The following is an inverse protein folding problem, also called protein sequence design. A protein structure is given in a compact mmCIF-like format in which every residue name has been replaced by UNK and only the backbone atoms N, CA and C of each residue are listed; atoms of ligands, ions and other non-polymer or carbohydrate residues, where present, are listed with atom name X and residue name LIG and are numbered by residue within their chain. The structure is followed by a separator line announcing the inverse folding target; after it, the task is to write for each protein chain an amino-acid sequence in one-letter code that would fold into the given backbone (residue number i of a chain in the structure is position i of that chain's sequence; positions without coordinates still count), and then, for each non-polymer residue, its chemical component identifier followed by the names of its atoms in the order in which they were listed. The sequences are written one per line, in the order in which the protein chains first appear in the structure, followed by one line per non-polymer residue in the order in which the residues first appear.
data_IF_131609777859
#
_entry.id   IF_131609777859
#
_cell.length_a   1.000
_cell.length_b   1.000
_cell.length_c   1.000
_cell.angle_alpha   90.00
_cell.angle_beta   90.00
_cell.angle_gamma   90.00
#
_symmetry.space_group_name_H-M   'P 1'
#
loop_
_entity.id
_entity.type
_entity.pdbx_description
1 polymer ?
#
# COMPACT_ATOMS: atom_id res chain seq x y z
N UNK A 1 -19.11 -26.21 3.01
CA UNK A 1 -17.73 -25.85 3.77
C UNK A 1 -18.00 -24.15 3.81
N UNK A 2 -17.84 -23.92 5.22
CA UNK A 2 -18.14 -22.64 5.95
C UNK A 2 -17.27 -21.99 5.89
N UNK A 3 -17.75 -20.29 4.92
CA UNK A 3 -16.80 -19.70 4.71
C UNK A 3 -16.12 -18.96 5.98
N UNK A 4 -14.79 -19.32 5.78
CA UNK A 4 -13.79 -18.43 7.08
C UNK A 4 -13.43 -17.16 6.46
N UNK A 5 -13.78 -16.23 7.32
CA UNK A 5 -13.92 -14.28 6.92
C UNK A 5 -12.49 -14.42 6.84
N UNK A 6 -11.77 -14.91 8.47
CA UNK A 6 -10.31 -14.87 8.41
C UNK A 6 -9.46 -15.08 7.40
N UNK A 7 -9.66 -15.93 6.36
CA UNK A 7 -8.62 -16.41 5.47
C UNK A 7 -9.05 -15.34 4.43
N UNK A 8 -10.46 -15.10 4.27
CA UNK A 8 -10.37 -13.93 3.20
C UNK A 8 -9.56 -12.85 3.59
N UNK A 9 -9.59 -12.63 4.52
CA UNK A 9 -8.86 -11.15 5.32
C UNK A 9 -7.33 -11.23 4.87
N UNK A 10 -6.58 -12.62 5.50
CA UNK A 10 -5.61 -12.97 5.13
C UNK A 10 -4.91 -12.88 3.71
N UNK A 11 -5.90 -13.37 2.57
CA UNK A 11 -5.47 -13.06 0.96
C UNK A 11 -6.05 -11.89 0.82
N UNK A 12 -6.91 -10.85 1.05
CA UNK A 12 -6.75 -9.56 0.97
C UNK A 12 -5.27 -9.03 1.48
N UNK A 13 -4.80 -8.86 2.35
CA UNK A 13 -3.40 -8.62 2.89
C UNK A 13 -2.52 -8.89 2.31
N UNK A 14 -2.62 -10.29 1.70
CA UNK A 14 -1.08 -11.07 0.72
C UNK A 14 -1.49 -10.27 -0.23
N UNK A 15 -2.74 -9.89 -1.12
CA UNK A 15 -2.65 -9.55 -2.38
C UNK A 15 -2.29 -7.89 -2.12
N UNK A 16 -2.64 -7.60 -1.03
CA UNK A 16 -2.36 -6.28 -0.87
C UNK A 16 -0.52 -6.03 -1.06
N UNK A 17 0.23 -6.76 0.08
CA UNK A 17 1.50 -6.89 -0.07
C UNK A 17 2.16 -7.14 -1.42
N UNK A 18 1.30 -8.06 -2.35
CA UNK A 18 2.12 -8.59 -3.92
C UNK A 18 1.54 -7.06 -4.35
N UNK A 19 1.13 -6.47 -4.36
CA UNK A 19 0.24 -5.20 -5.32
C UNK A 19 1.70 -4.37 -4.76
N UNK A 20 1.49 -3.88 -3.58
CA UNK A 20 2.69 -3.06 -3.35
C UNK A 20 4.34 -3.28 -3.68
N UNK A 21 4.37 -4.98 -3.78
CA UNK A 21 5.60 -4.81 -4.34
C UNK A 21 5.85 -4.99 -5.56
N UNK A 22 4.93 -5.62 -6.60
CA UNK A 22 4.84 -5.35 -7.98
C UNK A 22 4.61 -4.18 -8.30
N UNK A 23 3.94 -3.31 -7.59
CA UNK A 23 3.99 -1.37 -7.89
C UNK A 23 5.47 -1.20 -7.64
N UNK A 24 6.08 -1.84 -6.86
CA UNK A 24 7.48 -1.45 -6.26
C UNK A 24 8.67 -1.52 -7.52
N UNK A 25 8.43 -2.70 -7.60
CA UNK A 25 9.68 -3.07 -8.91
C UNK A 25 9.91 -2.35 -10.38
N UNK A 26 8.85 -2.17 -10.93
CA UNK A 26 9.11 -0.91 -12.12
C UNK A 26 9.23 0.34 -11.66
N UNK A 27 9.13 0.93 -10.93
CA UNK A 27 9.43 1.81 -10.16
C UNK A 27 11.01 2.02 -9.46
N UNK A 28 11.79 0.99 -9.60
CA UNK A 28 12.74 0.63 -8.93
C UNK A 28 13.78 0.25 -10.36
N UNK A 29 13.01 -0.51 -11.23
CA UNK A 29 14.22 -1.44 -12.31
C UNK A 29 13.62 -0.42 -13.27
N UNK A 30 12.98 0.00 -14.02
CA UNK A 30 12.19 0.57 -15.05
C UNK A 30 11.44 2.63 -14.83
N UNK A 31 12.38 3.10 -13.80
CA UNK A 31 11.80 4.49 -13.32
C UNK A 31 11.44 5.02 -14.74
N UNK A 32 11.96 5.10 -15.36
CA UNK A 32 11.32 6.25 -16.83
C UNK A 32 10.20 5.08 -17.65
N UNK A 33 10.40 4.44 -17.46
CA UNK A 33 8.89 3.29 -18.60
C UNK A 33 7.94 3.83 -17.81
N UNK A 34 7.81 3.73 -16.25
CA UNK A 34 6.88 4.37 -15.11
C UNK A 34 6.45 5.81 -15.23
N UNK A 35 7.62 6.56 -15.28
CA UNK A 35 7.42 7.93 -15.55
C UNK A 35 6.59 8.48 -17.15
N UNK A 36 6.80 7.57 -17.92
CA UNK A 36 6.41 7.65 -19.52
C UNK A 36 4.59 7.52 -19.29
N UNK A 37 4.05 6.63 -18.17
CA UNK A 37 2.74 6.26 -18.19
C UNK A 37 2.74 7.15 -17.50
N UNK A 38 3.18 7.66 -16.28
CA UNK A 38 2.10 8.94 -15.32
C UNK A 38 2.35 10.23 -15.75
N UNK A 39 3.84 10.90 -16.07
CA UNK A 39 3.79 12.22 -17.10
C UNK A 39 3.27 12.40 -18.24
N UNK A 40 2.23 13.72 -18.98
CA UNK A 40 2.03 13.61 -20.27
C UNK A 40 3.19 14.31 -20.84
N UNK A 41 4.10 14.87 -20.64
CA UNK A 41 5.55 15.44 -21.46
C UNK A 41 6.67 14.21 -21.08
N UNK A 42 7.47 13.91 -22.34
CA UNK A 42 8.77 13.70 -21.85
C UNK A 42 9.77 14.41 -21.25
N UNK A 43 9.54 15.49 -21.42
CA UNK A 43 10.32 16.74 -21.08
C UNK A 43 10.03 16.74 -19.59
N UNK A 44 9.13 16.17 -19.06
CA UNK A 44 8.64 15.97 -17.54
C UNK A 44 9.69 14.85 -16.99
N UNK A 45 10.35 14.61 -17.93
CA UNK A 45 11.02 12.98 -17.30
C UNK A 45 12.23 13.76 -16.89
N UNK A 46 12.23 14.00 -15.75
CA UNK A 46 13.80 14.63 -15.69
C UNK A 46 14.74 13.60 -15.04
N UNK A 47 16.19 14.11 -14.81
CA UNK A 47 17.24 12.94 -13.48
C UNK A 47 16.62 13.00 -12.38
N UNK A 48 16.23 14.09 -11.61
CA UNK A 48 15.37 14.24 -10.21
C UNK A 48 14.41 13.45 -10.51
N UNK A 49 13.35 13.55 -11.34
CA UNK A 49 12.14 12.92 -11.45
C UNK A 49 12.16 11.44 -11.59
N UNK A 50 13.46 11.13 -12.49
CA UNK A 50 13.60 9.40 -11.81
C UNK A 50 14.20 8.97 -10.68
N UNK A 51 14.80 9.96 -9.96
CA UNK A 51 15.41 9.57 -8.85
C UNK A 51 14.24 9.38 -7.69
N UNK A 52 13.38 10.29 -7.99
CA UNK A 52 12.33 10.51 -6.98
C UNK A 52 11.28 9.56 -7.04
N UNK A 53 11.20 8.71 -8.51
CA UNK A 53 10.38 7.58 -8.99
C UNK A 53 11.39 5.90 -7.71
N UNK A 54 12.47 6.17 -8.42
CA UNK A 54 13.33 4.82 -7.51
C UNK A 54 13.19 5.22 -5.91
N UNK A 55 13.51 6.58 -5.60
CA UNK A 55 13.45 6.73 -4.07
C UNK A 55 12.28 6.47 -3.37
N UNK A 56 11.14 6.37 -3.71
CA UNK A 56 9.02 6.52 -3.64
C UNK A 56 9.12 4.85 -3.62
N UNK A 57 9.95 3.63 -4.21
CA UNK A 57 9.89 2.40 -4.01
C UNK A 57 11.26 1.98 -3.55
N UNK A 58 12.38 2.25 -3.46
CA UNK A 58 13.03 1.51 -2.89
C UNK A 58 13.17 1.28 -1.24
N UNK A 59 12.83 0.38 -0.75
CA UNK A 59 13.26 -0.53 0.54
C UNK A 59 14.30 -1.26 0.71
N UNK A 60 15.78 -1.26 -0.10
CA UNK A 60 16.47 -1.89 0.35
C UNK A 60 17.92 -1.80 1.09
N UNK A 61 18.47 -2.48 1.99
CA UNK A 61 20.06 -1.90 2.81
C UNK A 61 21.09 -2.82 1.93
N UNK A 62 21.11 -2.96 1.05
CA UNK A 62 21.98 -4.23 0.57
C UNK A 62 22.14 -3.64 -1.51
N UNK A 63 22.68 -2.87 -1.79
CA UNK A 63 24.15 -2.92 -2.86
C UNK A 63 25.05 -1.89 -2.38
N UNK A 64 25.91 -1.45 -1.55
CA UNK A 64 26.85 -0.84 -1.01
C UNK A 64 27.95 -1.24 -1.98
N UNK A 65 28.37 -0.36 -3.07
CA UNK A 65 29.77 -0.20 -3.52
C UNK A 65 30.46 1.08 -3.41
N UNK A 66 31.28 0.88 -2.69
CA UNK A 66 32.22 1.81 -1.81
C UNK A 66 32.72 2.88 -3.10
N UNK A 67 31.86 3.97 -3.48
CA UNK A 67 32.91 5.31 -3.75
C UNK A 67 31.63 6.78 -3.44
N UNK A 68 31.95 7.04 -2.36
CA UNK A 68 31.58 8.90 -2.55
C UNK A 68 29.69 8.73 -2.72
N UNK A 69 29.56 9.06 -1.65
CA UNK A 69 28.90 9.84 -0.93
C UNK A 69 26.97 10.02 -1.78
N UNK A 70 26.58 8.60 -1.75
CA UNK A 70 24.90 8.47 -1.82
C UNK A 70 24.27 7.77 -0.70
N UNK A 71 23.50 9.46 0.10
CA UNK A 71 22.85 8.82 1.09
C UNK A 71 21.67 8.15 0.46
N UNK A 72 21.41 6.44 0.81
CA UNK A 72 20.40 5.73 0.10
C UNK A 72 19.13 5.77 1.22
N UNK A 73 18.95 6.70 2.09
CA UNK A 73 17.23 6.37 2.64
C UNK A 73 16.55 6.24 1.86
N UNK A 74 15.12 5.70 1.71
CA UNK A 74 14.30 5.65 0.41
C UNK A 74 12.98 4.28 1.02
N UNK A 75 12.19 4.45 -0.20
CA UNK A 75 10.83 3.02 0.31
C UNK A 75 9.77 3.62 0.90
N UNK A 76 8.93 4.63 0.53
CA UNK A 76 7.90 5.35 1.27
C UNK A 76 6.72 3.49 0.86
N UNK A 77 6.90 3.27 -0.43
CA UNK A 77 5.82 2.16 -0.48
C UNK A 77 6.05 0.96 0.06
N UNK A 78 7.73 0.42 0.31
CA UNK A 78 7.90 -0.92 1.02
C UNK A 78 8.16 -0.30 2.70
N UNK A 79 8.77 0.36 2.77
CA UNK A 79 8.67 0.62 4.33
C UNK A 79 7.30 1.51 5.35
N UNK A 80 6.25 2.57 4.54
CA UNK A 80 5.37 2.98 5.12
C UNK A 80 3.91 2.54 4.80
N UNK A 81 4.31 2.23 3.70
CA UNK A 81 2.77 1.72 3.62
C UNK A 81 2.88 -0.29 3.40
N UNK A 82 3.51 -0.99 3.38
CA UNK A 82 4.13 -2.30 3.26
C UNK A 82 4.30 -3.05 4.60
N UNK A 83 5.59 -2.17 5.40
CA UNK A 83 5.46 -2.92 7.03
C UNK A 83 4.40 -2.47 7.59
N UNK A 84 3.72 -2.08 7.63
CA UNK A 84 2.41 -1.86 8.63
C UNK A 84 0.98 -2.92 8.22
N UNK A 85 1.00 -3.18 7.20
CA UNK A 85 0.04 -4.30 6.79
C UNK A 85 0.60 -5.50 6.59
N UNK A 86 2.03 -5.72 6.44
CA UNK A 86 2.81 -7.35 7.43
C UNK A 86 2.33 -7.19 8.63
N UNK A 87 2.91 -5.79 9.66
CA UNK A 87 2.16 -6.04 10.86
C UNK A 87 0.86 -6.27 11.53
N UNK A 88 0.12 -6.10 10.42
CA UNK A 88 -1.43 -6.52 10.79
C UNK A 88 -2.02 -7.74 10.09
N UNK A 89 -0.81 -8.86 9.77
CA UNK A 89 -1.10 -9.97 9.08
C UNK A 89 -1.08 -10.57 10.68
N UNK A 90 -2.68 -11.48 10.65
CA UNK A 90 -2.52 -12.02 11.48
C UNK A 90 -2.12 -13.69 11.97
N UNK A 91 -1.21 -13.66 12.40
CA UNK A 91 -0.33 -14.88 13.08
C UNK A 91 -0.86 -15.81 13.15
N UNK A 92 -0.98 -17.08 12.20
CA UNK A 92 -1.85 -18.81 12.81
C UNK A 92 -1.19 -19.69 14.40
N UNK A 93 -0.94 -18.45 15.32
CA UNK A 93 -0.17 -19.19 16.02
C UNK A 93 -1.49 -18.64 17.34
N UNK A 94 -1.91 -19.62 17.97
CA UNK A 94 -3.20 -19.53 19.02
C UNK A 94 -2.84 -18.32 20.40
N UNK A 95 -1.23 -18.22 20.59
CA UNK A 95 -1.16 -17.65 21.61
C UNK A 95 -0.67 -16.48 21.55
N UNK A 96 -0.74 -15.57 20.45
CA UNK A 96 -0.23 -13.75 20.50
C UNK A 96 -0.90 -13.29 19.61
N UNK A 97 -2.25 -13.63 18.73
CA UNK A 97 -2.70 -13.32 17.36
C UNK A 97 -3.80 -12.15 17.82
N UNK A 98 -4.65 -12.16 19.14
CA UNK A 98 -5.71 -11.41 19.76
C UNK A 98 -5.81 -10.93 21.15
N UNK A 99 -4.43 -10.53 21.22
CA UNK A 99 -4.51 -9.51 22.37
C UNK A 99 -5.23 -8.36 21.96
N UNK A 100 -5.66 -7.65 22.59
CA UNK A 100 -6.66 -6.37 22.78
C UNK A 100 -5.57 -5.43 21.76
N UNK A 101 -4.44 -5.25 22.49
CA UNK A 101 -3.68 -4.27 22.34
C UNK A 101 -3.10 -4.53 20.74
N UNK A 102 -2.99 -5.27 20.18
CA UNK A 102 -2.23 -5.84 18.86
C UNK A 102 -4.07 -6.15 17.64
N UNK A 103 -4.92 -5.65 18.14
CA UNK A 103 -6.27 -5.81 17.39
C UNK A 103 -6.42 -4.06 17.29
N UNK A 104 -6.21 -3.34 18.53
CA UNK A 104 -6.11 -1.87 17.81
C UNK A 104 -5.33 -1.34 17.74
N UNK A 105 -4.20 -2.06 17.47
CA UNK A 105 -2.77 -1.41 16.55
C UNK A 105 -3.09 -1.49 14.98
N UNK A 106 -3.89 -3.10 14.92
CA UNK A 106 -4.11 -3.45 13.31
C UNK A 106 -4.88 -2.23 12.80
N UNK A 107 -6.71 -1.80 13.41
CA UNK A 107 -7.28 -0.99 13.18
C UNK A 107 -6.95 0.22 13.33
N UNK A 108 -6.07 0.48 13.99
CA UNK A 108 -5.04 2.07 14.12
C UNK A 108 -4.03 2.07 12.61
N UNK A 109 -3.88 1.21 12.24
CA UNK A 109 -3.30 0.88 10.87
C UNK A 109 -3.86 0.88 9.72
N UNK A 110 -5.40 0.15 9.62
CA UNK A 110 -6.32 0.42 8.88
C UNK A 110 -6.82 1.72 8.57
N UNK A 111 -7.04 2.29 9.81
CA UNK A 111 -7.56 3.97 9.82
C UNK A 111 -6.77 4.92 8.76
N UNK A 112 -5.23 4.71 9.44
CA UNK A 112 -4.19 5.83 8.63
C UNK A 112 -4.25 5.47 7.52
N UNK A 113 -4.18 4.45 6.95
CA UNK A 113 -3.74 3.89 5.95
C UNK A 113 -5.04 4.01 4.83
N UNK A 114 -6.60 4.48 4.97
CA UNK A 114 -7.50 4.68 4.73
C UNK A 114 -7.50 5.48 4.34
N UNK A 115 -7.55 6.57 5.33
CA UNK A 115 -7.27 7.81 5.56
C UNK A 115 -6.49 8.61 4.39
N UNK A 116 -5.04 8.31 4.18
CA UNK A 116 -4.36 8.39 3.32
C UNK A 116 -4.49 7.97 2.41
N UNK A 117 -5.53 6.93 1.32
CA UNK A 117 -5.84 6.70 0.45
C UNK A 117 -7.37 7.28 0.04
N UNK A 118 -8.19 7.66 0.98
CA UNK A 118 -9.19 8.89 0.31
C UNK A 118 -8.64 10.29 0.28
N UNK A 119 -7.69 10.62 1.00
CA UNK A 119 -6.85 12.23 0.84
C UNK A 119 -6.30 12.00 -0.28
N UNK A 120 -5.14 10.76 -1.02
CA UNK A 120 -4.78 10.64 -2.32
C UNK A 120 -5.87 10.55 -3.28
N UNK A 121 -6.83 9.72 -3.51
CA UNK A 121 -8.09 9.23 -4.41
C UNK A 121 -8.37 10.81 -4.40
N UNK A 122 -8.35 11.81 -3.35
CA UNK A 122 -9.67 12.67 -3.53
C UNK A 122 -8.81 13.99 -4.31
N UNK A 123 -7.35 13.68 -3.84
CA UNK A 123 -6.17 14.70 -4.88
C UNK A 123 -6.25 14.63 -6.66
N UNK A 124 -6.34 13.05 -6.51
CA UNK A 124 -5.84 12.73 -8.01
C UNK A 124 -7.66 12.69 -8.74
N UNK A 125 -8.71 12.84 -7.89
CA UNK A 125 -10.11 13.04 -8.72
C UNK A 125 -10.05 14.56 -8.72
N UNK A 126 -9.94 15.64 -7.97
CA UNK A 126 -9.62 16.87 -7.95
C UNK A 126 -8.69 16.96 -9.28
N UNK A 127 -7.27 17.10 -9.65
CA UNK A 127 -6.39 16.98 -10.83
C UNK A 127 -7.04 16.52 -11.78
N UNK A 128 -7.83 15.13 -11.90
CA UNK A 128 -8.63 14.96 -12.91
C UNK A 128 -9.93 16.03 -13.39
N UNK A 129 -10.42 16.22 -12.57
CA UNK A 129 -11.21 17.28 -13.37
C UNK A 129 -10.44 18.92 -13.25
N UNK A 130 -9.59 19.42 -12.43
CA UNK A 130 -9.00 20.31 -13.70
C UNK A 130 -8.16 20.38 -14.35
N UNK A 131 -7.90 19.23 -15.00
CA UNK A 131 -7.05 18.93 -16.22
C UNK A 131 -5.74 19.50 -15.74
N UNK A 132 -4.90 20.38 -15.20
CA UNK A 132 -3.74 20.91 -15.14
C UNK A 132 -2.56 20.27 -13.68
N UNK A 133 -2.65 18.84 -14.05
CA UNK A 133 -1.76 17.93 -12.99
C UNK A 133 0.14 17.44 -13.39
N UNK A 134 -0.05 17.76 -14.51
CA UNK A 134 0.94 17.31 -15.34
C UNK A 134 1.09 15.62 -15.92
N UNK A 135 0.19 15.30 -15.26
CA UNK A 135 0.03 13.69 -15.29
C UNK A 135 -1.00 13.18 -15.95
N UNK A 136 -0.85 11.93 -16.54
CA UNK A 136 -2.20 11.39 -17.61
C UNK A 136 -3.26 10.93 -17.27
N UNK A 137 -4.26 10.94 -18.08
CA UNK A 137 -5.71 10.92 -17.36
C UNK A 137 -5.65 9.38 -16.90
N UNK A 138 -5.09 8.59 -17.68
CA UNK A 138 -5.05 6.63 -17.17
C UNK A 138 -4.54 6.99 -16.31
N UNK A 139 -3.03 7.65 -15.74
CA UNK A 139 -2.49 7.60 -14.41
C UNK A 139 -3.34 8.02 -13.35
N UNK A 140 -4.07 9.13 -13.73
CA UNK A 140 -5.17 9.96 -12.72
C UNK A 140 -6.03 8.46 -12.26
N UNK A 141 -6.51 8.33 -13.27
CA UNK A 141 -8.03 7.69 -13.08
C UNK A 141 -7.59 5.51 -12.72
N UNK A 142 -6.45 5.56 -12.81
CA UNK A 142 -5.86 4.24 -12.19
C UNK A 142 -5.31 4.60 -11.15
N UNK A 143 -4.85 5.37 -10.36
CA UNK A 143 -4.83 6.09 -8.72
C UNK A 143 -5.78 6.14 -8.50
N UNK A 144 -7.04 6.84 -8.59
CA UNK A 144 -8.28 6.69 -8.46
C UNK A 144 -8.92 5.25 -7.85
N UNK A 145 -8.59 4.56 -8.85
CA UNK A 145 -9.04 3.24 -9.08
C UNK A 145 -8.47 2.29 -7.95
N UNK A 146 -7.15 2.58 -8.02
CA UNK A 146 -6.29 1.79 -7.04
C UNK A 146 -6.84 2.21 -5.56
N UNK A 147 -6.33 3.26 -5.23
CA UNK A 147 -6.76 3.95 -3.85
C UNK A 147 -8.51 3.72 -3.92
N UNK A 148 -9.33 3.97 -4.32
CA UNK A 148 -10.89 3.43 -4.33
C UNK A 148 -10.95 1.72 -3.85
N UNK A 149 -10.32 1.04 -4.41
CA UNK A 149 -10.56 -0.35 -4.23
C UNK A 149 -9.90 -0.50 -2.59
N UNK A 150 -8.93 0.01 -2.67
CA UNK A 150 -8.43 -0.52 -1.24
C UNK A 150 -8.89 0.57 -0.08
N UNK A 151 -9.25 1.53 -0.17
CA UNK A 151 -10.13 2.26 0.80
C UNK A 151 -11.38 1.43 0.87
N UNK A 152 -12.33 0.87 0.19
CA UNK A 152 -13.34 0.44 -0.18
C UNK A 152 -13.19 -1.40 0.93
N UNK A 153 -12.33 -1.98 0.42
CA UNK A 153 -11.78 -3.11 1.42
C UNK A 153 -11.29 -2.46 2.51
N UNK A 154 -10.74 -1.67 3.31
CA UNK A 154 -10.52 -1.03 4.28
C UNK A 154 -12.10 -1.01 5.13
N UNK A 155 -13.03 0.19 4.52
CA UNK A 155 -13.67 0.42 5.36
C UNK A 155 -15.15 -0.78 5.06
N UNK A 156 -14.74 -2.41 4.52
CA UNK A 156 -15.38 -3.14 4.56
C UNK A 156 -14.66 -4.12 5.88
N UNK A 157 -13.65 -4.17 5.99
CA UNK A 157 -12.99 -4.23 7.19
C UNK A 157 -12.96 -4.01 8.37
N UNK A 158 -13.13 -2.34 8.17
CA UNK A 158 -13.43 -1.60 9.46
C UNK A 158 -14.70 -1.77 10.34
N UNK A 159 -15.79 -1.42 9.30
CA UNK A 159 -17.10 -1.31 9.40
C UNK A 159 -18.38 -2.79 9.17
N UNK A 160 -17.72 -3.05 8.45
CA UNK A 160 -19.12 -4.18 8.19
C UNK A 160 -18.60 -5.83 8.54
N UNK A 161 -17.32 -6.06 8.79
CA UNK A 161 -16.91 -6.94 9.38
C UNK A 161 -15.47 -6.95 10.08
N UNK A 162 -15.54 -6.30 11.21
CA UNK A 162 -14.58 -5.88 12.34
C UNK A 162 -13.98 -7.20 12.81
N UNK A 163 -15.11 -8.18 12.82
CA UNK A 163 -14.96 -9.70 13.55
C UNK A 163 -13.28 -10.55 12.91
N UNK A 164 -13.69 -10.61 11.48
CA UNK A 164 -12.76 -10.90 10.95
C UNK A 164 -11.01 -10.36 11.18
N UNK A 165 -10.73 -9.19 11.44
CA UNK A 165 -9.93 -8.63 11.83
C UNK A 165 -9.03 -9.42 12.98
N UNK A 166 -9.89 -9.48 13.89
CA UNK A 166 -9.82 -10.12 14.97
C UNK A 166 -9.06 -11.87 15.34
N UNK A 167 -9.61 -12.41 14.59
CA UNK A 167 -9.01 -14.09 14.12
C UNK A 167 -9.10 -14.95 15.12
N UNK A 168 -9.29 -14.55 16.59
CA UNK A 168 -9.67 -15.14 17.74
C UNK A 168 -10.55 -15.35 18.21
N UNK A 169 -12.28 -14.47 18.67
CA UNK A 169 -12.98 -14.42 18.90
C UNK A 169 -13.51 -15.80 18.53
N UNK A 170 -14.06 -15.97 17.12
CA UNK A 170 -14.51 -16.36 15.92
C UNK A 170 -13.86 -18.53 16.37
N UNK A 171 -12.33 -18.08 16.65
CA UNK A 171 -11.81 -19.65 16.87
C UNK A 171 -12.16 -20.74 18.40
N UNK A 172 -12.43 -19.65 19.70
CA UNK A 172 -12.89 -19.84 20.69
C UNK A 172 -14.88 -20.32 20.68
N UNK A 173 -15.47 -19.72 19.77
CA UNK A 173 -16.47 -19.99 19.67
C UNK A 173 -16.84 -21.44 18.36
N UNK A 174 -15.74 -21.63 18.08
CA UNK A 174 -15.83 -22.91 16.94
C UNK A 174 -15.17 -24.20 17.89
N UNK A 175 -14.61 -24.20 19.16
CA UNK A 175 -14.38 -24.97 19.67
C UNK A 175 -15.60 -25.37 21.15
#
# INVERSE_FOLDING_TARGET
MAFNGVRLFRYALLGEIGSNVMGALPCLLAPETVLSYLVRGPNDITPVAKSLTQWYACCHPRFQRPTNRKVRFGGMILTAFTIPIILSYPNPRPSQGGDPQIVAWRRLAYMTLGAGEVGLGTIAMIQFLQGDSGFTDSALLGVMAFMGVFSAMRGFFLYARPSWMEAQENAKKAQ
#
